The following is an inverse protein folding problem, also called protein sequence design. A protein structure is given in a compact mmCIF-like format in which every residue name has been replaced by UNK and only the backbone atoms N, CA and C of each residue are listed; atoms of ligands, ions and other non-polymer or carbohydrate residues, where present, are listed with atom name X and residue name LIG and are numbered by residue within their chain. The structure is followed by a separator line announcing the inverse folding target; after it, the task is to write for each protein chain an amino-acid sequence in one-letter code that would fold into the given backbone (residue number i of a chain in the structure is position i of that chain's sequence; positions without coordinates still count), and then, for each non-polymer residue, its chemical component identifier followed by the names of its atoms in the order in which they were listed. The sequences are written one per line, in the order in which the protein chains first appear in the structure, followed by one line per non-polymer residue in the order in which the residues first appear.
data_IF_665645935825
#
_entry.id   IF_665645935825
#
_cell.length_a   1.000
_cell.length_b   1.000
_cell.length_c   1.000
_cell.angle_alpha   90.00
_cell.angle_beta   90.00
_cell.angle_gamma   90.00
#
_symmetry.space_group_name_H-M   'P 1'
#
loop_
_entity.id
_entity.type
_entity.pdbx_description
1 polymer ?
#
# COMPACT_ATOMS: atom_id res chain seq x y z
N UNK A 1 -23.58 31.59 -38.82
CA UNK A 1 -23.22 30.79 -39.14
C UNK A 1 -23.42 29.01 -38.32
N UNK A 2 -23.73 28.31 -39.00
CA UNK A 2 -23.71 26.90 -37.95
C UNK A 2 -22.61 25.69 -38.32
N UNK A 3 -21.57 25.20 -37.72
CA UNK A 3 -20.50 24.75 -38.70
C UNK A 3 -20.71 23.33 -37.47
N UNK A 4 -21.79 21.99 -38.32
CA UNK A 4 -21.44 21.23 -37.85
C UNK A 4 -20.13 20.63 -38.24
N UNK A 5 -19.76 19.58 -37.02
CA UNK A 5 -17.90 18.93 -37.21
C UNK A 5 -18.87 17.40 -37.05
N UNK A 6 -18.68 16.78 -38.01
CA UNK A 6 -19.16 15.03 -38.10
C UNK A 6 -18.35 13.89 -37.28
N UNK A 7 -18.78 13.49 -36.39
CA UNK A 7 -18.07 12.54 -35.71
C UNK A 7 -17.39 11.19 -36.79
N UNK A 8 -15.98 11.06 -36.12
CA UNK A 8 -15.91 9.33 -36.95
C UNK A 8 -15.29 9.00 -35.54
N UNK A 9 -16.41 7.64 -35.10
CA UNK A 9 -15.24 7.09 -34.64
C UNK A 9 -14.81 5.45 -34.87
N UNK A 10 -13.58 5.06 -34.29
CA UNK A 10 -13.14 3.68 -35.10
C UNK A 10 -13.88 2.74 -33.91
N UNK A 11 -14.22 1.61 -34.74
CA UNK A 11 -14.84 0.48 -34.74
C UNK A 11 -13.38 -0.55 -34.01
N UNK A 12 -13.42 -0.41 -32.53
CA UNK A 12 -12.47 -2.08 -31.86
C UNK A 12 -12.73 -3.11 -32.39
N UNK A 13 -12.08 -3.87 -33.62
CA UNK A 13 -13.04 -5.75 -32.96
C UNK A 13 -12.05 -6.27 -31.91
N UNK A 14 -13.45 -6.35 -31.52
CA UNK A 14 -13.02 -7.48 -29.82
C UNK A 14 -12.38 -9.13 -30.62
N UNK A 15 -11.14 -9.47 -30.45
CA UNK A 15 -11.00 -10.59 -30.35
C UNK A 15 -11.49 -11.30 -29.40
N UNK A 16 -12.41 -12.61 -29.89
CA UNK A 16 -13.12 -13.47 -28.40
C UNK A 16 -12.01 -14.64 -28.33
N UNK A 17 -11.77 -14.54 -27.23
CA UNK A 17 -11.05 -15.90 -26.25
C UNK A 17 -12.02 -16.98 -26.71
N UNK A 18 -11.50 -18.12 -27.56
CA UNK A 18 -12.09 -18.84 -27.60
C UNK A 18 -12.41 -19.95 -25.94
N UNK A 19 -13.56 -20.63 -25.33
CA UNK A 19 -13.55 -21.52 -24.43
C UNK A 19 -12.35 -22.78 -24.57
N UNK A 20 -11.71 -23.02 -23.53
CA UNK A 20 -11.28 -24.55 -23.20
C UNK A 20 -12.21 -25.41 -23.37
N UNK A 21 -12.15 -26.31 -24.00
CA UNK A 21 -12.82 -27.64 -23.84
C UNK A 21 -12.49 -28.54 -22.13
N UNK A 22 -13.29 -28.80 -21.74
CA UNK A 22 -13.10 -29.79 -20.36
C UNK A 22 -13.65 -31.16 -21.14
N UNK A 23 -12.18 -31.94 -20.47
CA UNK A 23 -12.14 -32.86 -21.08
C UNK A 23 -12.18 -34.27 -19.42
N UNK A 24 -13.56 -34.54 -19.30
CA UNK A 24 -14.02 -35.42 -18.47
C UNK A 24 -12.86 -37.04 -19.16
N UNK A 25 -11.87 -37.43 -18.25
CA UNK A 25 -11.70 -38.64 -18.19
C UNK A 25 -11.61 -38.88 -16.73
N UNK A 26 -12.69 -40.23 -16.10
CA UNK A 26 -13.06 -40.58 -15.07
C UNK A 26 -11.84 -41.61 -15.07
N UNK A 27 -10.75 -41.36 -13.80
CA UNK A 27 -9.54 -42.62 -13.53
C UNK A 27 -9.79 -42.47 -11.95
N UNK A 28 -10.17 -43.74 -11.53
CA UNK A 28 -10.33 -44.15 -10.32
C UNK A 28 -9.33 -45.10 -9.99
N UNK A 29 -8.34 -44.36 -8.94
CA UNK A 29 -7.92 -44.97 -7.89
C UNK A 29 -7.26 -43.63 -6.89
N UNK A 30 -8.19 -44.22 -5.33
CA UNK A 30 -7.86 -43.55 -4.12
C UNK A 30 -6.58 -44.48 -3.63
N UNK A 31 -5.69 -44.54 -3.05
CA UNK A 31 -4.43 -44.50 -2.84
C UNK A 31 -5.07 -44.25 -0.78
N UNK A 32 -5.09 -45.08 -0.06
CA UNK A 32 -5.19 -44.62 1.44
C UNK A 32 -3.60 -44.09 1.80
N UNK A 33 -3.69 -42.86 2.19
CA UNK A 33 -2.58 -42.25 3.02
C UNK A 33 -2.67 -42.57 4.31
N UNK A 34 -1.87 -43.37 4.99
CA UNK A 34 -1.43 -43.26 6.82
C UNK A 34 -1.60 -42.03 7.22
N UNK A 35 -2.60 -41.57 8.27
CA UNK A 35 -2.65 -40.66 8.68
C UNK A 35 -1.40 -40.71 10.12
N UNK A 36 -0.05 -40.46 10.26
CA UNK A 36 1.00 -40.29 10.84
C UNK A 36 1.66 -39.54 10.44
N UNK A 37 1.32 -38.03 10.10
CA UNK A 37 2.35 -36.87 9.84
C UNK A 37 2.50 -36.37 11.02
N UNK A 38 3.61 -35.99 11.73
CA UNK A 38 4.02 -35.30 12.75
C UNK A 38 3.81 -33.67 12.41
N UNK A 39 3.08 -32.93 12.94
CA UNK A 39 2.98 -31.79 12.44
C UNK A 39 4.38 -30.91 12.47
N UNK A 40 4.73 -30.35 11.74
CA UNK A 40 5.88 -29.36 11.85
C UNK A 40 5.69 -27.98 12.45
N UNK A 41 6.24 -27.60 13.64
CA UNK A 41 6.27 -26.55 14.77
C UNK A 41 6.96 -26.13 13.86
N UNK A 42 6.61 -24.81 12.77
CA UNK A 42 7.13 -23.50 12.18
C UNK A 42 6.07 -22.61 11.62
N UNK A 43 4.89 -22.67 12.52
CA UNK A 43 4.34 -21.11 12.15
C UNK A 43 4.84 -19.85 12.84
N UNK A 44 5.68 -19.84 13.14
CA UNK A 44 6.61 -18.85 13.80
C UNK A 44 7.76 -18.52 12.63
N UNK A 45 7.57 -18.60 11.44
CA UNK A 45 8.97 -18.19 10.73
C UNK A 45 8.32 -17.58 9.54
N UNK A 46 7.06 -16.26 9.49
CA UNK A 46 6.62 -16.16 8.64
C UNK A 46 7.81 -15.06 7.73
N UNK A 47 8.63 -15.42 6.70
CA UNK A 47 9.06 -15.19 5.45
C UNK A 47 9.64 -13.54 5.63
N UNK A 48 10.73 -13.24 5.67
CA UNK A 48 11.29 -11.83 5.39
C UNK A 48 11.17 -11.75 3.93
N UNK A 49 10.17 -11.11 3.55
CA UNK A 49 9.66 -10.99 2.34
C UNK A 49 10.52 -10.02 1.68
N UNK A 50 11.73 -9.79 1.20
CA UNK A 50 12.73 -8.56 1.16
C UNK A 50 12.09 -7.35 1.85
N UNK A 51 13.56 -6.84 1.78
CA UNK A 51 14.00 -5.46 2.27
C UNK A 51 14.34 -4.21 1.09
N UNK A 52 12.73 -3.47 1.10
CA UNK A 52 13.33 -2.25 0.01
C UNK A 52 14.84 -1.69 0.03
N UNK A 53 15.23 -1.54 -1.62
CA UNK A 53 16.72 -0.85 -1.55
C UNK A 53 16.70 0.46 -1.03
N UNK A 54 15.41 1.32 -1.37
CA UNK A 54 15.19 2.57 -1.02
C UNK A 54 13.58 2.78 -0.88
N UNK A 55 13.30 3.59 -0.16
CA UNK A 55 11.73 4.17 0.25
C UNK A 55 11.46 5.52 -0.73
N UNK A 56 12.40 6.27 -1.54
CA UNK A 56 12.18 7.01 -2.14
C UNK A 56 11.26 7.22 -3.29
N UNK A 57 10.25 8.00 -3.81
CA UNK A 57 8.87 7.76 -4.38
C UNK A 57 7.49 8.43 -3.79
N UNK A 58 6.75 7.97 -5.15
CA UNK A 58 5.04 8.59 -4.57
C UNK A 58 4.32 7.02 -4.46
N UNK A 59 3.93 7.25 -3.42
CA UNK A 59 3.15 6.35 -3.04
C UNK A 59 1.22 6.64 -2.80
N UNK A 60 0.55 5.63 -2.89
CA UNK A 60 -0.87 5.57 -2.50
C UNK A 60 -0.48 4.59 -1.33
N UNK A 61 -1.65 4.99 -0.03
CA UNK A 61 -1.81 4.23 1.20
C UNK A 61 -2.77 3.29 0.71
N UNK A 62 -2.46 2.05 0.87
CA UNK A 62 -3.65 1.09 0.82
C UNK A 62 -4.42 0.41 1.71
N UNK A 63 -3.53 0.86 3.14
CA UNK A 63 -4.48 0.45 4.56
C UNK A 63 -2.96 0.78 5.13
N UNK A 64 -3.87 0.77 6.78
CA UNK A 64 -3.35 1.15 7.91
C UNK A 64 -3.74 0.23 9.00
N UNK A 65 -2.93 -0.16 9.72
CA UNK A 65 -2.36 -1.63 10.77
C UNK A 65 -3.39 -2.76 9.98
N UNK A 66 -2.85 -3.12 8.90
CA UNK A 66 -3.70 -4.57 8.11
C UNK A 66 -4.82 -4.20 7.79
N UNK A 67 -5.87 -3.09 7.56
CA UNK A 67 -6.94 -2.84 7.01
C UNK A 67 -7.02 -2.04 6.09
N UNK A 68 -7.52 -2.70 4.97
CA UNK A 68 -7.46 -1.53 3.95
C UNK A 68 -8.34 -0.27 3.81
N UNK A 69 -7.97 0.50 3.12
CA UNK A 69 -8.27 2.25 3.40
C UNK A 69 -9.45 2.34 2.29
N UNK A 70 -11.03 2.33 2.88
CA UNK A 70 -11.71 2.16 2.00
C UNK A 70 -12.52 4.06 2.79
N UNK A 71 -12.30 4.98 1.93
CA UNK A 71 -12.43 6.32 2.41
C UNK A 71 -12.78 6.71 1.09
N UNK A 72 -13.72 8.14 0.80
CA UNK A 72 -13.90 8.57 -0.63
C UNK A 72 -12.85 8.99 -1.37
N UNK A 73 -11.72 9.46 -0.69
CA UNK A 73 -10.44 10.52 -1.02
C UNK A 73 -9.13 9.96 -0.60
N UNK A 74 -8.80 9.07 -1.25
CA UNK A 74 -7.56 8.18 -0.57
C UNK A 74 -6.25 9.13 -0.10
N UNK A 75 -5.65 8.45 0.55
CA UNK A 75 -4.24 9.30 0.90
C UNK A 75 -3.09 8.88 -0.27
N UNK A 76 -1.73 9.66 -0.45
CA UNK A 76 -1.08 9.54 -0.99
C UNK A 76 0.34 10.07 0.22
N UNK A 77 1.47 9.26 -0.22
CA UNK A 77 2.81 9.78 0.91
C UNK A 77 3.86 10.10 -0.44
N UNK A 78 4.43 11.04 -0.15
CA UNK A 78 5.74 11.80 -1.48
C UNK A 78 6.82 11.17 -0.25
N UNK A 79 7.80 10.59 -0.63
CA UNK A 79 9.13 9.84 -0.15
C UNK A 79 10.39 10.66 -0.70
N UNK A 80 11.05 11.47 -0.49
CA UNK A 80 12.32 11.90 -0.61
C UNK A 80 13.59 11.16 0.03
N UNK A 81 14.33 11.83 -0.35
CA UNK A 81 15.71 11.03 0.35
C UNK A 81 16.05 11.39 1.83
N UNK A 82 15.45 12.31 2.01
CA UNK A 82 15.42 12.72 3.45
C UNK A 82 13.99 12.74 4.41
N UNK A 83 13.07 13.37 3.70
CA UNK A 83 11.64 13.56 3.79
C UNK A 83 10.59 12.36 3.75
N UNK A 84 9.65 12.17 4.33
CA UNK A 84 7.96 11.91 4.38
C UNK A 84 7.39 12.89 4.18
N UNK A 85 6.14 13.17 3.37
CA UNK A 85 4.86 13.73 3.96
C UNK A 85 3.48 13.53 2.79
N UNK A 86 2.29 13.68 3.60
CA UNK A 86 1.47 13.12 3.17
C UNK A 86 0.70 14.47 2.45
N UNK A 87 0.54 14.75 1.22
CA UNK A 87 -0.16 15.91 0.51
C UNK A 87 0.40 17.55 0.35
N UNK A 88 -0.45 18.65 -0.12
CA UNK A 88 0.28 19.56 -0.27
C UNK A 88 -0.25 20.47 0.83
N UNK A 89 0.50 21.60 1.24
CA UNK A 89 -0.75 22.64 2.02
C UNK A 89 -0.62 22.87 3.61
N UNK A 90 -1.47 23.58 4.39
CA UNK A 90 -1.57 23.71 5.28
C UNK A 90 -1.94 22.74 6.25
N UNK A 91 -2.47 21.56 5.82
CA UNK A 91 -2.67 20.32 6.17
C UNK A 91 -1.55 19.04 6.41
N UNK A 92 -0.47 18.99 5.47
CA UNK A 92 0.25 18.19 5.17
C UNK A 92 1.01 18.17 6.86
N UNK A 93 1.43 16.67 6.90
CA UNK A 93 2.38 16.31 7.86
C UNK A 93 3.70 15.89 7.29
N UNK A 94 4.53 15.96 7.83
CA UNK A 94 6.11 15.94 7.52
C UNK A 94 6.73 15.30 8.22
N UNK A 95 7.66 14.15 8.22
CA UNK A 95 8.66 13.69 8.96
C UNK A 95 9.98 13.75 7.86
N UNK A 96 10.68 13.92 8.98
CA UNK A 96 12.49 13.67 8.35
C UNK A 96 12.93 12.02 8.73
N UNK A 97 13.53 11.75 8.15
CA UNK A 97 13.61 9.92 8.25
C UNK A 97 15.22 9.70 7.74
N UNK A 98 15.38 8.45 8.45
CA UNK A 98 16.48 7.51 8.51
C UNK A 98 16.23 6.29 7.52
N UNK A 99 16.67 5.87 6.63
CA UNK A 99 16.23 4.14 6.23
C UNK A 99 17.68 3.97 6.07
N UNK A 100 18.10 2.58 6.54
CA UNK A 100 19.57 1.50 6.14
C UNK A 100 18.78 0.13 6.03
N UNK A 101 18.51 -0.75 5.61
CA UNK A 101 18.11 -1.92 5.57
C UNK A 101 17.53 -2.89 6.05
N UNK A 102 16.47 -2.02 5.51
CA UNK A 102 15.03 -1.86 6.56
C UNK A 102 14.80 -2.04 8.07
N UNK A 103 15.35 -1.06 8.50
CA UNK A 103 15.52 -0.19 9.67
C UNK A 103 14.75 0.99 9.17
N UNK A 104 13.94 1.45 10.15
CA UNK A 104 13.58 2.67 9.84
C UNK A 104 13.16 3.61 10.67
N UNK A 105 13.86 5.34 10.68
CA UNK A 105 13.63 5.88 11.93
C UNK A 105 13.13 7.08 11.58
N UNK A 106 11.82 7.83 12.11
CA UNK A 106 11.09 8.52 11.81
C UNK A 106 11.06 9.96 12.86
N UNK A 107 10.76 11.29 12.23
CA UNK A 107 10.80 12.42 13.47
C UNK A 107 9.61 13.19 12.78
N UNK A 108 8.20 13.43 13.23
CA UNK A 108 7.43 14.24 12.87
C UNK A 108 8.10 15.60 12.97
N UNK A 109 7.41 16.50 12.30
CA UNK A 109 7.60 18.08 12.59
C UNK A 109 6.69 18.84 11.57
N UNK A 110 6.38 20.40 11.83
CA UNK A 110 5.33 20.77 11.72
C UNK A 110 6.47 22.09 10.54
N UNK A 111 6.00 22.00 9.23
CA UNK A 111 6.36 22.71 8.03
C UNK A 111 6.44 24.21 8.34
N UNK A 112 5.26 24.38 9.47
CA UNK A 112 4.59 25.93 9.60
C UNK A 112 3.95 25.51 11.01
N UNK A 113 4.70 26.26 11.89
CA UNK A 113 4.62 26.11 13.46
C UNK A 113 3.05 26.95 13.43
N UNK A 114 3.55 28.06 12.73
CA UNK A 114 1.94 29.35 13.13
C UNK A 114 1.60 29.34 12.15
N UNK A 115 0.89 28.19 11.29
CA UNK A 115 -0.48 28.13 10.72
C UNK A 115 -1.17 27.45 10.95
N UNK A 116 -0.92 26.09 11.45
CA UNK A 116 -1.81 25.02 11.99
C UNK A 116 -3.33 25.13 12.67
N UNK A 117 -3.32 26.57 13.21
CA UNK A 117 -4.88 26.74 13.92
C UNK A 117 -5.82 28.15 12.62
N UNK A 118 -4.81 28.23 11.43
CA UNK A 118 -5.67 28.88 10.33
C UNK A 118 -5.72 28.12 9.21
N UNK A 119 -5.70 26.73 9.51
CA UNK A 119 -5.92 26.04 8.08
C UNK A 119 -7.31 25.32 8.07
N UNK A 120 -8.27 26.18 7.43
CA UNK A 120 -9.81 26.36 7.54
C UNK A 120 -10.62 24.97 6.78
N UNK A 121 -9.74 23.87 6.42
CA UNK A 121 -10.44 22.67 5.80
C UNK A 121 -9.93 21.21 5.99
N UNK A 122 -9.12 20.90 7.11
CA UNK A 122 -8.69 19.62 7.63
C UNK A 122 -9.99 19.03 8.65
N UNK A 123 -10.86 18.64 8.30
CA UNK A 123 -11.01 17.85 9.20
C UNK A 123 -10.32 15.81 9.44
N UNK A 124 -9.71 16.56 10.28
CA UNK A 124 -8.66 15.37 11.04
C UNK A 124 -9.68 14.18 10.62
N UNK A 125 -10.07 13.16 9.74
CA UNK A 125 -10.60 12.04 10.03
C UNK A 125 -9.80 11.17 10.56
N UNK A 126 -10.39 10.02 11.44
CA UNK A 126 -10.15 8.91 12.10
C UNK A 126 -8.90 8.39 11.28
N UNK A 127 -8.96 7.94 10.16
CA UNK A 127 -8.43 7.44 9.07
C UNK A 127 -6.63 8.35 9.30
N UNK A 128 -6.52 9.78 9.05
CA UNK A 128 -5.79 10.77 8.84
C UNK A 128 -5.13 10.43 10.16
N UNK A 129 -5.87 10.52 11.11
CA UNK A 129 -4.97 10.63 12.57
C UNK A 129 -4.35 8.97 12.99
N UNK A 130 -4.76 8.20 12.36
CA UNK A 130 -4.52 6.76 12.26
C UNK A 130 -2.88 6.65 11.16
N UNK A 131 -2.90 7.09 10.07
CA UNK A 131 -1.55 7.30 8.91
C UNK A 131 -0.46 7.94 9.77
N UNK A 132 -1.09 9.11 10.90
CA UNK A 132 0.34 9.20 11.03
C UNK A 132 0.83 8.56 12.09
N UNK A 133 0.28 8.36 13.24
CA UNK A 133 0.58 7.60 14.64
C UNK A 133 1.11 6.42 13.96
N UNK A 134 0.47 5.69 12.90
CA UNK A 134 1.54 4.45 12.15
C UNK A 134 3.09 5.11 11.87
N UNK A 135 3.18 6.19 11.06
CA UNK A 135 4.17 6.19 10.37
C UNK A 135 5.52 7.02 11.81
N UNK A 136 4.70 7.43 12.84
CA UNK A 136 5.37 7.94 13.97
C UNK A 136 5.85 6.49 14.60
N UNK A 137 4.90 5.48 14.45
CA UNK A 137 5.52 3.80 14.83
C UNK A 137 6.23 3.51 14.12
N UNK A 138 6.47 3.86 13.24
CA UNK A 138 7.12 2.51 12.05
C UNK A 138 8.39 2.64 12.92
N UNK A 139 9.13 1.30 12.75
CA UNK A 139 10.56 1.31 13.27
C UNK A 139 11.39 0.44 11.82
N UNK A 140 10.85 0.15 10.83
CA UNK A 140 10.85 -0.73 9.83
C UNK A 140 10.14 -0.82 8.41
N UNK A 141 10.73 -1.18 7.53
CA UNK A 141 10.04 -1.50 5.84
C UNK A 141 10.67 -2.74 5.79
N UNK A 142 9.37 -3.45 5.11
CA UNK A 142 9.59 -4.65 4.38
C UNK A 142 9.27 -4.76 3.04
N UNK A 143 8.82 -5.38 2.14
CA UNK A 143 8.26 -5.68 0.67
C UNK A 143 7.04 -6.72 1.59
N UNK A 144 6.23 -6.49 1.25
CA UNK A 144 4.34 -7.67 1.18
C UNK A 144 4.40 -8.50 0.32
N UNK A 145 4.10 -9.33 0.04
CA UNK A 145 3.58 -10.37 -1.30
C UNK A 145 2.97 -10.22 -2.14
N UNK A 146 2.30 -8.77 -2.13
CA UNK A 146 1.78 -8.32 -3.31
C UNK A 146 2.89 -7.02 -3.69
N UNK A 147 4.08 -6.92 -3.19
CA UNK A 147 4.83 -6.50 -3.74
C UNK A 147 4.54 -5.28 -3.35
N UNK A 148 3.62 -4.73 -2.43
CA UNK A 148 4.04 -3.08 -1.79
C UNK A 148 4.93 -3.01 -0.85
N UNK A 149 4.83 -1.75 0.01
CA UNK A 149 5.80 -1.53 1.38
C UNK A 149 5.39 -1.39 2.51
N UNK A 150 5.53 -2.19 3.74
CA UNK A 150 4.95 -2.52 4.37
C UNK A 150 5.84 -1.39 5.45
N UNK A 151 5.49 -0.41 6.32
CA UNK A 151 5.97 0.72 7.24
C UNK A 151 5.62 0.01 8.68
N UNK A 152 6.17 -0.80 9.21
CA UNK A 152 5.95 -1.00 10.56
C UNK A 152 6.69 -0.92 12.08
N UNK A 153 5.58 -0.74 13.13
CA UNK A 153 6.44 -1.06 14.52
C UNK A 153 5.70 -0.65 15.57
N UNK A 154 5.96 -1.06 16.82
CA UNK A 154 4.81 -0.72 17.78
C UNK A 154 3.51 -0.82 17.46
N UNK A 155 3.47 -2.24 16.76
CA UNK A 155 2.02 -2.61 16.83
C UNK A 155 1.14 -2.09 15.71
N UNK A 156 2.06 -0.85 14.90
CA UNK A 156 0.95 -0.44 13.94
C UNK A 156 1.84 -0.72 12.49
N UNK A 157 0.86 -0.53 11.53
CA UNK A 157 1.67 -0.30 10.20
C UNK A 157 0.98 0.38 8.99
N UNK A 158 1.76 0.37 7.95
CA UNK A 158 1.00 1.30 7.17
C UNK A 158 1.34 0.33 5.44
N UNK A 159 0.55 0.03 4.65
CA UNK A 159 0.93 -0.58 3.46
C UNK A 159 1.14 0.47 2.32
N UNK A 160 1.59 0.53 1.38
CA UNK A 160 2.11 1.65 0.39
C UNK A 160 2.09 0.79 -1.02
N UNK A 161 1.76 1.52 -1.79
CA UNK A 161 2.24 1.18 -3.20
C UNK A 161 2.52 2.17 -4.19
N UNK A 162 3.70 1.83 -5.23
CA UNK A 162 3.95 3.03 -5.93
C UNK A 162 2.51 3.71 -6.87
N UNK A 163 3.13 4.53 -7.08
CA UNK A 163 2.27 5.19 -8.49
C UNK A 163 2.93 5.46 -9.98
#
# INVERSE_FOLDING_TARGET
MKILATILAPAFALAACQPVQDNPEEGDATPAIDSTASAPDNAAAADKIDVPQSLVGEYRVAGIDGKELDIPVGFALSITDTEIHDGQGCGARHWRYAYEKGVLETKRFLMHEDNAANCPIFRRTREWIALGEAIDAATGAERTRANGIELSGNGRSVTLFSQ
#
